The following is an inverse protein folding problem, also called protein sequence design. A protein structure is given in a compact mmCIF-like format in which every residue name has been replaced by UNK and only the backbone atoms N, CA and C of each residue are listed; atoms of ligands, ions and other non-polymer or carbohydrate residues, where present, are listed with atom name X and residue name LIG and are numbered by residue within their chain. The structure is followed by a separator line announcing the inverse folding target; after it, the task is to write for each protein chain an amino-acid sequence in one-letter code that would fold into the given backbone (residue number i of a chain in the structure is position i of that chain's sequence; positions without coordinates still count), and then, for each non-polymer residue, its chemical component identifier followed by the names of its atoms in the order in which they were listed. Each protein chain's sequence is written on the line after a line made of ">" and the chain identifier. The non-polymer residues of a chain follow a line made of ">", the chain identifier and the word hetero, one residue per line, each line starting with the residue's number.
data_IF_143306726643
#
_entry.id   IF_143306726643
#
_cell.length_a   1.000
_cell.length_b   1.000
_cell.length_c   1.000
_cell.angle_alpha   90.00
_cell.angle_beta   90.00
_cell.angle_gamma   90.00
#
_symmetry.space_group_name_H-M   'P 1'
#
loop_
_entity.id
_entity.type
_entity.pdbx_description
1 polymer ?
#
# COMPACT_ATOMS: atom_id res chain seq x y z
N UNK A 1 31.79 -32.82 -65.05
CA UNK A 1 31.03 -32.11 -64.00
C UNK A 1 31.07 -32.30 -62.31
N UNK A 2 30.86 -33.39 -61.63
CA UNK A 2 31.25 -33.47 -60.06
C UNK A 2 32.19 -32.78 -59.37
N UNK A 3 33.25 -32.28 -59.96
CA UNK A 3 34.28 -31.91 -58.95
C UNK A 3 34.14 -30.18 -59.15
N UNK A 4 33.51 -29.47 -60.10
CA UNK A 4 32.99 -28.33 -60.31
C UNK A 4 32.04 -27.88 -59.50
N UNK A 5 30.89 -28.73 -58.95
CA UNK A 5 29.58 -28.91 -58.40
C UNK A 5 29.98 -29.00 -56.88
N UNK A 6 31.26 -29.68 -56.13
CA UNK A 6 31.88 -29.44 -54.70
C UNK A 6 32.33 -28.52 -54.80
N UNK A 7 33.69 -28.17 -55.27
CA UNK A 7 34.17 -26.53 -55.47
C UNK A 7 33.31 -25.42 -55.54
N UNK A 8 32.37 -25.34 -56.11
CA UNK A 8 31.36 -24.28 -55.68
C UNK A 8 30.47 -23.95 -54.96
N UNK A 9 30.41 -25.50 -54.11
CA UNK A 9 29.05 -25.61 -53.08
C UNK A 9 30.14 -25.00 -51.51
N UNK A 10 31.60 -25.46 -51.73
CA UNK A 10 32.03 -25.38 -50.78
C UNK A 10 32.81 -24.23 -50.68
N UNK A 11 32.79 -23.11 -51.64
CA UNK A 11 33.25 -21.97 -51.90
C UNK A 11 31.89 -21.14 -51.18
N UNK A 12 30.65 -21.08 -51.80
CA UNK A 12 29.29 -19.95 -51.06
C UNK A 12 29.50 -20.94 -49.45
N UNK A 13 29.88 -22.25 -48.97
CA UNK A 13 29.84 -22.57 -47.30
C UNK A 13 30.82 -21.31 -46.76
N UNK A 14 32.01 -21.43 -47.38
CA UNK A 14 33.05 -20.50 -46.65
C UNK A 14 32.69 -19.44 -47.02
N UNK A 15 31.94 -18.47 -47.69
CA UNK A 15 31.30 -17.23 -47.50
C UNK A 15 29.95 -16.91 -46.56
N UNK A 16 29.13 -17.90 -46.40
CA UNK A 16 28.30 -18.30 -45.01
C UNK A 16 28.65 -18.17 -43.78
N UNK A 17 29.71 -18.46 -44.01
CA UNK A 17 30.76 -18.93 -42.61
C UNK A 17 31.55 -18.10 -42.07
N UNK A 18 32.17 -17.26 -43.07
CA UNK A 18 32.73 -15.93 -42.87
C UNK A 18 31.72 -14.58 -42.56
N UNK A 19 30.75 -15.19 -43.34
CA UNK A 19 29.91 -13.56 -42.89
C UNK A 19 28.97 -14.03 -41.46
N UNK A 20 29.07 -15.20 -41.00
CA UNK A 20 28.21 -15.41 -39.89
C UNK A 20 29.20 -15.04 -38.53
N UNK A 21 30.58 -15.19 -38.68
CA UNK A 21 31.65 -15.05 -37.89
C UNK A 21 31.88 -13.48 -37.91
N UNK A 22 31.88 -12.67 -38.90
CA UNK A 22 31.58 -11.34 -38.76
C UNK A 22 30.65 -10.90 -38.00
N UNK A 23 29.47 -11.26 -38.41
CA UNK A 23 28.23 -10.92 -36.93
C UNK A 23 28.35 -11.12 -35.59
N UNK A 24 28.82 -12.51 -35.75
CA UNK A 24 28.81 -12.77 -34.04
C UNK A 24 30.26 -11.99 -33.14
N UNK A 25 31.67 -11.77 -34.01
CA UNK A 25 32.28 -11.29 -33.48
C UNK A 25 31.90 -9.68 -33.65
N UNK A 26 31.31 -8.84 -34.28
CA UNK A 26 30.69 -7.93 -34.11
C UNK A 26 29.60 -7.67 -32.81
N UNK A 27 28.69 -8.37 -32.58
CA UNK A 27 28.24 -8.95 -31.48
C UNK A 27 29.01 -8.68 -29.99
N UNK A 28 29.69 -9.84 -30.35
CA UNK A 28 30.56 -10.12 -29.13
C UNK A 28 31.59 -8.71 -28.97
N UNK A 29 31.86 -7.76 -29.56
CA UNK A 29 32.55 -6.57 -29.94
C UNK A 29 31.38 -5.59 -28.82
N UNK A 30 30.41 -5.46 -29.57
CA UNK A 30 29.25 -4.80 -28.93
C UNK A 30 29.02 -5.10 -27.51
N UNK A 31 29.06 -6.36 -27.18
CA UNK A 31 28.59 -6.71 -25.87
C UNK A 31 29.84 -6.78 -24.79
N UNK A 32 31.16 -6.62 -25.42
CA UNK A 32 32.16 -6.38 -24.68
C UNK A 32 32.44 -4.82 -24.67
N UNK A 33 32.09 -4.11 -25.20
CA UNK A 33 31.77 -2.81 -25.56
C UNK A 33 30.86 -1.93 -24.13
N UNK A 34 29.63 -2.98 -24.52
CA UNK A 34 28.69 -2.10 -23.33
C UNK A 34 29.28 -2.84 -21.89
N UNK A 35 29.75 -3.93 -21.91
CA UNK A 35 30.50 -4.55 -20.59
C UNK A 35 31.87 -3.67 -20.17
N UNK A 36 32.49 -3.24 -20.84
CA UNK A 36 33.54 -2.19 -20.69
C UNK A 36 33.50 -0.93 -19.94
N UNK A 37 31.78 -0.06 -20.79
CA UNK A 37 31.44 0.93 -20.11
C UNK A 37 30.54 1.12 -18.90
N UNK A 38 29.95 -0.82 -18.71
CA UNK A 38 29.17 -0.71 -17.95
C UNK A 38 30.52 -1.11 -16.83
N UNK A 39 31.50 -1.47 -16.51
CA UNK A 39 32.68 -1.50 -15.79
C UNK A 39 33.10 -0.22 -15.56
N UNK A 40 33.27 0.39 -16.36
CA UNK A 40 34.07 2.25 -16.38
C UNK A 40 32.96 2.49 -15.63
N UNK A 41 31.61 2.47 -15.39
CA UNK A 41 30.05 3.47 -14.82
C UNK A 41 29.97 2.96 -13.46
N UNK A 42 30.56 1.47 -13.13
CA UNK A 42 30.36 0.79 -12.05
C UNK A 42 31.77 1.16 -11.07
N UNK A 43 32.48 1.38 -11.42
CA UNK A 43 34.35 1.93 -10.97
C UNK A 43 33.89 3.71 -10.77
N UNK A 44 33.60 4.37 -11.51
CA UNK A 44 33.47 6.21 -11.55
C UNK A 44 31.90 6.13 -10.72
N UNK A 45 31.53 5.50 -10.32
CA UNK A 45 29.97 5.90 -9.27
C UNK A 45 30.16 5.08 -8.14
N UNK A 46 31.47 4.95 -7.90
CA UNK A 46 31.47 4.31 -6.38
C UNK A 46 31.58 5.84 -5.16
N UNK A 47 31.57 6.96 -5.95
CA UNK A 47 31.45 8.23 -4.56
C UNK A 47 30.05 8.87 -4.38
N UNK A 48 28.87 8.08 -5.25
CA UNK A 48 27.49 8.47 -4.96
C UNK A 48 26.34 7.36 -4.89
N UNK A 49 26.39 7.11 -3.68
CA UNK A 49 25.73 6.56 -3.02
C UNK A 49 23.99 7.30 -2.85
N UNK A 50 22.98 6.79 -3.34
CA UNK A 50 21.26 7.46 -3.78
C UNK A 50 20.82 6.32 -3.10
N UNK A 51 21.52 5.40 -1.55
CA UNK A 51 20.80 4.62 -1.19
C UNK A 51 19.56 5.56 0.06
N UNK A 52 20.27 7.27 0.42
CA UNK A 52 19.47 7.68 1.03
C UNK A 52 18.57 8.21 0.73
N UNK A 53 18.54 8.28 -0.32
CA UNK A 53 16.48 8.87 -1.18
C UNK A 53 15.60 7.86 -1.21
N UNK A 54 15.92 6.91 -0.59
CA UNK A 54 14.74 5.60 -0.49
C UNK A 54 14.86 5.07 0.79
N UNK A 55 13.40 4.66 1.14
CA UNK A 55 12.73 4.12 2.42
C UNK A 55 12.22 3.12 2.39
N UNK A 56 12.07 1.79 2.66
CA UNK A 56 11.45 1.08 2.18
C UNK A 56 10.35 0.23 3.38
N UNK A 57 9.14 -0.13 3.31
CA UNK A 57 9.11 -0.76 4.69
C UNK A 57 8.44 -1.65 3.92
N UNK A 58 8.45 -3.63 4.16
CA UNK A 58 8.18 -4.64 3.69
C UNK A 58 7.25 -5.47 4.93
N UNK A 59 5.81 -4.92 5.13
CA UNK A 59 5.34 -5.87 6.14
C UNK A 59 4.73 -6.93 5.48
N UNK A 60 4.29 -7.48 6.31
CA UNK A 60 3.34 -8.99 6.03
C UNK A 60 2.60 -9.27 4.66
N UNK A 61 1.97 -8.01 4.08
CA UNK A 61 1.34 -8.21 3.03
C UNK A 61 1.31 -7.33 1.68
N UNK A 62 1.98 -6.02 2.32
CA UNK A 62 2.38 -4.62 1.02
C UNK A 62 3.95 -4.42 1.32
N UNK A 63 4.57 -4.40 0.26
CA UNK A 63 5.43 -3.54 0.63
C UNK A 63 5.68 -2.14 -0.16
N UNK A 64 5.76 -0.72 1.03
CA UNK A 64 6.25 0.56 0.62
C UNK A 64 7.36 0.79 -0.09
N UNK A 65 7.44 1.45 -0.40
CA UNK A 65 8.78 2.71 -0.96
C UNK A 65 8.59 3.85 -1.26
N UNK A 66 9.27 4.58 -0.57
CA UNK A 66 9.51 6.03 -0.11
C UNK A 66 10.39 6.74 -1.32
N UNK A 67 10.47 7.27 -2.50
CA UNK A 67 11.39 7.94 -2.90
C UNK A 67 11.17 9.81 -2.50
N UNK A 68 12.61 10.05 -2.32
CA UNK A 68 12.77 11.40 -1.94
C UNK A 68 13.54 12.01 -3.24
N UNK A 69 12.95 12.49 -3.95
CA UNK A 69 13.53 13.50 -5.15
C UNK A 69 13.73 14.89 -4.62
N UNK A 70 14.99 15.17 -4.64
CA UNK A 70 15.74 16.43 -4.07
C UNK A 70 15.35 17.66 -5.09
N UNK A 71 15.28 19.02 -5.02
CA UNK A 71 15.20 20.35 -5.45
C UNK A 71 16.05 20.52 -6.41
N UNK A 72 15.63 20.49 -7.64
CA UNK A 72 16.57 20.63 -8.98
C UNK A 72 17.06 19.39 -9.49
N UNK A 73 17.04 18.31 -8.68
CA UNK A 73 17.18 16.72 -9.74
C UNK A 73 16.47 16.91 -11.12
N UNK A 74 15.06 17.79 -11.39
CA UNK A 74 14.70 17.49 -12.88
C UNK A 74 15.32 18.88 -13.73
N UNK A 75 16.53 19.12 -12.77
CA UNK A 75 17.09 20.40 -13.51
C UNK A 75 18.66 20.17 -14.64
N UNK A 76 18.21 19.37 -15.80
CA UNK A 76 19.31 19.20 -16.04
C UNK A 76 20.16 19.76 -16.85
N UNK A 77 20.29 21.37 -16.18
CA UNK A 77 21.53 21.94 -16.72
C UNK A 77 22.59 22.28 -15.27
N UNK A 78 21.78 21.51 -14.65
CA UNK A 78 22.32 21.69 -13.20
C UNK A 78 23.55 20.94 -12.69
N UNK A 79 25.16 21.27 -13.15
CA UNK A 79 26.25 20.21 -13.10
C UNK A 79 26.61 19.54 -12.10
N UNK A 80 25.82 20.08 -10.59
CA UNK A 80 25.53 19.07 -9.55
C UNK A 80 24.70 18.47 -9.22
N UNK A 81 23.57 18.27 -10.07
CA UNK A 81 21.97 17.14 -9.98
C UNK A 81 22.99 15.90 -10.19
N UNK A 82 22.56 14.88 -9.49
CA UNK A 82 23.01 13.55 -9.51
C UNK A 82 22.52 13.06 -10.43
N UNK A 83 23.25 12.47 -11.59
CA UNK A 83 22.84 11.76 -12.91
C UNK A 83 22.06 10.51 -12.04
N UNK A 84 21.21 10.90 -12.13
CA UNK A 84 20.21 10.22 -11.43
C UNK A 84 19.76 8.97 -13.08
N UNK A 85 20.23 9.62 -14.12
CA UNK A 85 19.33 8.80 -15.55
C UNK A 85 18.49 8.68 -15.77
N UNK A 86 18.21 7.44 -16.27
CA UNK A 86 16.88 7.34 -16.61
C UNK A 86 15.84 6.38 -15.39
N UNK A 87 16.87 6.16 -13.99
CA UNK A 87 15.91 6.26 -13.14
C UNK A 87 15.06 7.14 -12.16
N UNK A 88 15.50 8.41 -12.41
CA UNK A 88 14.32 9.64 -11.84
C UNK A 88 13.34 9.56 -12.61
N UNK A 89 13.53 9.44 -14.35
CA UNK A 89 11.97 10.06 -14.89
C UNK A 89 11.14 8.74 -14.82
N UNK A 90 11.82 7.53 -14.63
CA UNK A 90 11.27 6.30 -14.84
C UNK A 90 9.91 6.35 -13.46
N UNK A 91 10.68 6.98 -12.33
CA UNK A 91 9.96 6.60 -10.92
C UNK A 91 8.82 7.79 -10.89
N UNK A 92 9.17 9.64 -11.77
CA UNK A 92 8.07 10.07 -11.86
C UNK A 92 7.39 10.04 -12.79
N UNK A 93 7.60 9.98 -14.20
CA UNK A 93 6.91 9.76 -15.52
C UNK A 93 6.36 8.82 -15.52
N UNK A 94 6.28 7.74 -14.57
CA UNK A 94 4.91 6.55 -14.91
C UNK A 94 4.01 6.49 -13.69
N UNK A 95 3.56 5.59 -13.10
CA UNK A 95 2.41 5.32 -12.14
C UNK A 95 2.44 3.75 -12.08
N UNK A 96 2.82 3.25 -13.23
CA UNK A 96 3.31 1.12 -13.12
C UNK A 96 4.29 0.84 -13.30
N UNK A 97 5.17 0.13 -12.67
CA UNK A 97 6.58 -0.34 -12.67
C UNK A 97 6.60 -2.27 -12.85
N UNK A 98 6.52 -2.23 -14.20
CA UNK A 98 6.31 -3.99 -14.67
C UNK A 98 4.75 -4.18 -13.94
N UNK A 99 4.83 -5.50 -13.48
CA UNK A 99 3.15 -5.98 -13.08
C UNK A 99 2.89 -5.86 -11.42
N UNK A 100 3.96 -4.83 -10.46
CA UNK A 100 3.49 -5.51 -9.21
C UNK A 100 4.03 -3.95 -8.65
N UNK A 101 4.06 -2.90 -8.98
CA UNK A 101 4.45 -1.81 -8.35
C UNK A 101 3.96 -0.89 -9.01
N UNK A 102 3.26 -0.01 -7.86
CA UNK A 102 2.28 1.09 -8.51
C UNK A 102 2.83 2.37 -7.71
N UNK A 103 2.87 3.58 -8.52
CA UNK A 103 2.83 4.50 -7.50
C UNK A 103 2.23 5.69 -7.28
N UNK A 104 1.47 6.30 -6.43
CA UNK A 104 0.24 7.15 -6.40
C UNK A 104 0.70 8.87 -6.29
N UNK A 105 0.77 9.20 -7.38
CA UNK A 105 0.68 10.55 -7.55
C UNK A 105 0.26 11.48 -6.81
N UNK A 106 -0.83 11.33 -6.15
CA UNK A 106 -1.90 11.88 -5.52
C UNK A 106 -1.23 11.91 -4.30
N UNK A 107 -0.41 11.42 -3.81
CA UNK A 107 0.10 11.01 -2.34
C UNK A 107 1.21 12.03 -2.21
N UNK A 108 1.69 12.67 -3.30
CA UNK A 108 3.24 12.90 -3.25
C UNK A 108 3.18 13.89 -1.93
N UNK A 109 4.17 14.54 -1.84
CA UNK A 109 4.42 15.47 -0.84
C UNK A 109 5.64 16.44 -0.87
N UNK A 110 5.13 17.62 -0.67
CA UNK A 110 6.17 18.80 -0.81
C UNK A 110 7.24 18.67 0.47
N UNK A 111 8.24 18.71 0.26
CA UNK A 111 9.01 18.73 1.62
C UNK A 111 9.32 20.21 1.76
N UNK A 112 8.97 20.73 3.49
CA UNK A 112 9.58 21.83 3.77
C UNK A 112 11.14 22.03 3.93
N UNK A 113 11.99 23.38 3.21
CA UNK A 113 12.92 23.19 2.71
C UNK A 113 13.74 22.67 1.79
N UNK A 114 13.21 22.14 0.83
CA UNK A 114 13.03 21.84 -0.99
C UNK A 114 12.52 20.43 -1.13
N UNK A 115 12.42 19.80 -2.63
CA UNK A 115 11.90 18.59 -2.55
C UNK A 115 10.53 17.84 -2.45
N UNK A 116 10.29 16.84 -2.98
CA UNK A 116 9.19 16.03 -3.00
C UNK A 116 9.74 14.67 -2.66
N UNK A 117 8.41 14.17 -1.85
CA UNK A 117 8.59 12.79 -1.62
C UNK A 117 7.25 11.98 -2.56
N UNK A 118 7.93 10.62 -2.94
CA UNK A 118 7.04 9.75 -3.80
C UNK A 118 6.79 8.92 -3.26
N UNK A 119 5.21 8.37 -3.00
CA UNK A 119 4.65 6.62 -2.52
C UNK A 119 4.33 5.72 -3.57
N UNK A 120 5.40 4.74 -3.40
CA UNK A 120 5.20 3.50 -3.93
C UNK A 120 4.74 2.02 -3.40
N UNK A 121 3.96 1.43 -3.62
CA UNK A 121 3.36 0.55 -2.94
C UNK A 121 3.49 -1.10 -4.19
N UNK A 122 3.61 -1.83 -3.60
CA UNK A 122 4.10 -3.56 -4.24
C UNK A 122 3.03 -4.47 -3.16
N UNK A 123 2.69 -5.85 -3.62
CA UNK A 123 2.42 -6.60 -2.74
C UNK A 123 3.58 -7.22 -2.05
N UNK A 124 3.91 -7.63 -1.14
CA UNK A 124 5.00 -8.12 -0.39
C UNK A 124 5.38 -9.75 -0.95
N UNK A 125 4.15 -10.18 -1.67
CA UNK A 125 4.47 -11.78 -2.20
C UNK A 125 5.30 -11.47 -3.84
N UNK A 126 4.97 -10.44 -4.01
CA UNK A 126 6.17 -9.93 -5.53
C UNK A 126 7.16 -9.21 -5.63
N UNK A 127 8.33 -9.68 -4.04
CA UNK A 127 9.18 -8.76 -3.45
C UNK A 127 10.69 -9.24 -4.58
N UNK A 128 10.45 -10.52 -4.89
CA UNK A 128 11.60 -11.22 -5.87
C UNK A 128 11.01 -10.52 -7.30
N UNK A 129 9.75 -10.35 -7.75
CA UNK A 129 9.84 -9.73 -8.93
C UNK A 129 10.37 -8.15 -9.35
N UNK A 130 10.17 -7.70 -8.10
CA UNK A 130 11.22 -6.07 -7.72
C UNK A 130 12.08 -6.36 -8.06
N UNK A 131 13.10 -7.00 -6.78
CA UNK A 131 14.24 -6.85 -7.36
C UNK A 131 14.58 -7.57 -8.37
N UNK A 132 14.51 -8.19 -9.67
CA UNK A 132 14.55 -8.93 -10.77
C UNK A 132 14.08 -7.54 -11.70
N UNK A 133 13.24 -7.19 -11.10
CA UNK A 133 13.09 -5.94 -12.08
C UNK A 133 14.10 -4.35 -11.81
N UNK A 134 14.74 -4.26 -10.64
CA UNK A 134 15.54 -3.66 -10.03
C UNK A 134 16.51 -3.89 -10.62
N UNK A 135 17.35 -5.30 -11.03
CA UNK A 135 18.65 -5.86 -11.09
C UNK A 135 18.41 -5.74 -12.71
N UNK A 136 17.54 -5.68 -14.10
CA UNK A 136 17.18 -6.11 -15.08
C UNK A 136 17.50 -4.80 -15.53
N UNK A 137 17.10 -3.46 -14.70
CA UNK A 137 16.76 -2.09 -15.28
C UNK A 137 18.09 -1.42 -14.64
N UNK A 138 19.25 -1.89 -13.62
CA UNK A 138 20.54 -1.54 -13.70
C UNK A 138 20.18 -0.53 -12.53
N UNK A 139 18.54 0.22 -11.66
CA UNK A 139 18.68 0.38 -11.06
C UNK A 139 19.43 0.60 -9.50
N UNK A 140 20.05 -0.46 -9.22
CA UNK A 140 20.71 -0.48 -7.71
C UNK A 140 22.35 -0.54 -7.89
N UNK A 141 23.04 0.27 -9.61
CA UNK A 141 23.87 0.47 -9.73
C UNK A 141 24.85 1.35 -8.34
N UNK A 142 23.93 2.48 -8.22
CA UNK A 142 24.43 3.58 -7.13
C UNK A 142 23.73 3.32 -5.86
N UNK A 143 23.48 1.97 -5.28
CA UNK A 143 22.64 2.44 -4.16
C UNK A 143 23.31 1.38 -3.38
N UNK A 144 24.07 1.26 -2.27
CA UNK A 144 25.04 0.54 -1.52
C UNK A 144 23.93 0.17 -0.12
N UNK A 145 23.14 0.85 0.51
CA UNK A 145 22.27 0.85 1.45
C UNK A 145 21.46 1.38 1.00
N UNK A 146 20.15 0.59 1.71
CA UNK A 146 18.86 1.06 1.73
C UNK A 146 18.39 1.28 3.26
N UNK A 147 17.44 2.26 3.76
CA UNK A 147 17.01 2.08 4.92
C UNK A 147 15.66 1.34 4.49
N UNK A 148 15.57 0.05 5.70
CA UNK A 148 14.15 -0.63 5.69
C UNK A 148 13.65 -0.91 6.94
N UNK A 149 12.16 -1.17 7.25
CA UNK A 149 11.82 -1.02 8.02
C UNK A 149 10.45 -2.19 8.26
N UNK A 150 9.52 -2.50 9.26
CA UNK A 150 9.21 -3.94 8.71
C UNK A 150 9.67 -5.54 9.21
N UNK A 151 8.97 -6.20 9.23
CA UNK A 151 9.77 -7.88 9.23
C UNK A 151 10.50 -7.74 8.14
N UNK A 152 10.03 -7.58 6.88
CA UNK A 152 10.55 -7.89 5.40
C UNK A 152 11.89 -7.37 5.49
N UNK A 153 12.38 -6.50 6.24
CA UNK A 153 13.35 -5.92 6.30
C UNK A 153 14.85 -7.26 6.92
N UNK A 154 14.23 -7.79 7.45
CA UNK A 154 14.71 -8.69 8.47
C UNK A 154 15.10 -10.12 7.08
N UNK A 155 13.45 -10.29 6.59
CA UNK A 155 13.43 -11.72 5.76
C UNK A 155 13.94 -11.70 4.22
N UNK A 156 14.05 -10.37 3.78
CA UNK A 156 14.33 -10.39 2.52
C UNK A 156 16.19 -9.60 2.17
N UNK A 157 16.46 -9.51 3.45
CA UNK A 157 17.73 -8.54 3.82
C UNK A 157 18.97 -9.51 2.60
N UNK A 158 18.67 -10.61 2.47
CA UNK A 158 19.93 -11.44 1.92
C UNK A 158 19.58 -11.23 0.38
N UNK A 159 17.84 -11.63 0.31
CA UNK A 159 17.50 -11.53 -1.37
C UNK A 159 18.23 -10.25 -1.65
N UNK A 160 18.33 -8.77 -1.41
CA UNK A 160 18.59 -8.05 -1.62
C UNK A 160 20.10 -8.21 -1.40
N UNK A 161 20.99 -8.22 -0.29
CA UNK A 161 22.42 -8.15 -0.23
C UNK A 161 22.66 -9.71 -1.63
N UNK A 162 22.45 -10.70 -2.06
CA UNK A 162 22.25 -11.51 -2.85
C UNK A 162 22.61 -10.54 -4.73
N UNK A 163 21.43 -10.37 -4.86
CA UNK A 163 20.64 -10.05 -6.29
C UNK A 163 20.82 -8.74 -6.73
N UNK A 164 21.45 -7.82 -5.93
CA UNK A 164 21.48 -6.54 -5.77
C UNK A 164 22.45 -5.91 -5.42
N UNK A 165 23.50 -6.39 -4.96
CA UNK A 165 24.54 -5.67 -3.61
C UNK A 165 24.14 -4.58 -3.22
N UNK A 166 22.87 -4.86 -2.32
CA UNK A 166 22.11 -3.99 -1.65
C UNK A 166 22.09 -3.93 -0.26
N UNK A 167 22.85 -3.44 0.57
CA UNK A 167 22.67 -3.78 2.21
C UNK A 167 21.27 -2.94 2.82
N UNK A 168 20.53 -3.64 3.40
CA UNK A 168 19.39 -3.16 4.12
C UNK A 168 19.62 -2.62 5.28
N UNK A 169 19.83 -1.55 5.65
CA UNK A 169 19.80 -1.21 6.63
C UNK A 169 18.51 -1.05 7.31
N UNK A 170 18.78 -2.07 8.93
CA UNK A 170 16.81 -2.43 9.47
C UNK A 170 16.90 -1.26 10.10
N UNK A 171 15.60 -0.98 10.35
CA UNK A 171 15.21 0.01 11.11
C UNK A 171 13.80 -0.62 12.18
N UNK A 172 13.64 0.23 13.38
CA UNK A 172 12.62 -0.40 14.02
C UNK A 172 11.17 0.08 13.23
N UNK A 173 9.88 -0.83 13.49
CA UNK A 173 8.75 -0.28 12.56
C UNK A 173 8.19 0.47 13.13
N UNK A 174 8.06 0.47 14.51
CA UNK A 174 7.31 1.29 15.64
C UNK A 174 7.93 2.80 15.41
N UNK A 175 8.90 2.92 15.29
CA UNK A 175 9.88 3.81 15.84
C UNK A 175 9.72 4.88 14.12
N UNK A 176 9.90 4.20 13.31
CA UNK A 176 10.13 4.89 11.69
C UNK A 176 8.55 5.28 11.38
N UNK A 177 7.51 4.65 12.01
CA UNK A 177 6.26 4.80 11.97
C UNK A 177 5.61 6.01 12.45
N UNK A 178 6.01 6.30 13.52
CA UNK A 178 5.80 7.56 14.94
C UNK A 178 6.40 8.71 14.19
N UNK A 179 8.17 8.06 13.95
CA UNK A 179 8.71 9.78 13.01
C UNK A 179 7.78 10.20 12.06
N UNK A 180 7.47 8.86 10.48
CA UNK A 180 6.99 10.08 9.83
C UNK A 180 5.83 10.23 9.65
N UNK A 181 4.90 9.88 10.72
CA UNK A 181 3.96 10.35 11.28
C UNK A 181 3.85 11.56 11.61
N UNK A 182 4.55 12.02 12.90
CA UNK A 182 5.00 12.96 13.53
C UNK A 182 5.21 14.09 12.11
N UNK A 183 6.19 13.94 11.31
CA UNK A 183 6.96 14.39 9.65
C UNK A 183 5.66 14.93 9.14
N UNK A 184 4.55 14.05 8.98
CA UNK A 184 3.68 14.47 8.09
C UNK A 184 2.49 15.52 8.91
N UNK A 185 2.00 15.30 10.16
CA UNK A 185 1.52 16.09 10.67
C UNK A 185 1.80 17.29 11.24
N UNK A 186 3.17 17.20 11.10
CA UNK A 186 3.90 18.92 11.67
C UNK A 186 4.12 19.50 9.86
N UNK A 187 4.18 19.21 8.56
CA UNK A 187 4.66 19.47 7.47
C UNK A 187 3.67 19.74 6.50
N UNK A 188 2.84 18.71 6.96
CA UNK A 188 1.57 18.64 5.67
C UNK A 188 0.46 19.26 6.37
N UNK A 189 -0.21 20.44 5.44
CA UNK A 189 -1.36 20.96 6.38
C UNK A 189 -2.60 19.70 5.56
N UNK A 190 -3.42 19.81 6.53
CA UNK A 190 -4.82 19.20 6.51
C UNK A 190 -4.28 17.51 6.14
N UNK A 191 -3.26 17.10 6.59
CA UNK A 191 -3.44 15.47 6.38
C UNK A 191 -4.02 14.91 7.97
N UNK A 192 -4.24 15.36 8.85
CA UNK A 192 -4.98 15.31 10.25
C UNK A 192 -6.22 15.78 10.18
N UNK A 193 -7.46 15.44 9.57
CA UNK A 193 -8.01 15.65 9.73
C UNK A 193 -9.79 16.12 10.54
N UNK A 194 -9.50 15.59 12.00
CA UNK A 194 -9.74 15.62 12.42
C UNK A 194 -9.13 16.72 14.43
N UNK A 195 -8.63 15.78 14.68
CA UNK A 195 -7.44 15.85 15.45
C UNK A 195 -6.36 16.42 15.72
N UNK A 196 -6.32 17.71 16.02
CA UNK A 196 -5.37 18.50 15.85
C UNK A 196 -4.00 18.58 16.86
N UNK A 197 -3.97 18.39 18.09
CA UNK A 197 -3.16 17.90 19.26
C UNK A 197 -1.94 16.69 18.15
N UNK A 198 -0.95 17.05 18.40
CA UNK A 198 0.19 16.50 17.84
C UNK A 198 0.68 15.30 19.36
N UNK A 199 0.60 16.00 20.73
CA UNK A 199 0.44 14.48 21.69
C UNK A 199 -0.50 14.82 23.22
N UNK A 200 -0.63 14.08 23.92
CA UNK A 200 -0.14 12.88 23.75
C UNK A 200 -1.46 11.83 22.82
N UNK A 201 -1.29 11.07 22.21
CA UNK A 201 -2.38 10.05 21.57
C UNK A 201 -2.08 9.02 20.93
N UNK A 202 -3.27 8.32 20.93
CA UNK A 202 -3.28 7.01 20.56
C UNK A 202 -3.18 6.60 18.93
N UNK A 203 -2.31 6.05 18.59
CA UNK A 203 -2.15 5.68 17.25
C UNK A 203 -2.66 4.04 16.92
N UNK A 204 -2.88 3.66 16.27
CA UNK A 204 -3.77 2.11 15.69
C UNK A 204 -3.57 1.91 14.47
N UNK A 205 -2.06 1.25 14.50
CA UNK A 205 -1.66 0.85 13.14
C UNK A 205 -2.52 -0.23 12.30
N UNK A 206 -3.32 0.02 11.37
CA UNK A 206 -3.83 -1.05 10.72
C UNK A 206 -3.58 -1.99 9.75
N UNK A 207 -2.62 -2.73 9.84
CA UNK A 207 -2.05 -3.46 8.83
C UNK A 207 -2.70 -4.92 8.33
N UNK A 208 -1.94 -6.10 8.36
CA UNK A 208 -2.05 -7.43 8.05
C UNK A 208 -2.74 -8.01 9.83
N UNK A 209 -2.30 -7.36 11.10
CA UNK A 209 -2.80 -7.51 11.73
C UNK A 209 -3.04 -5.82 12.65
N UNK A 210 -2.81 -5.47 14.00
CA UNK A 210 -2.92 -4.09 14.38
C UNK A 210 -2.37 -3.98 15.48
N UNK A 211 -1.71 -2.67 15.68
CA UNK A 211 -0.51 -2.53 16.93
C UNK A 211 -1.28 -1.00 17.12
N UNK A 212 -1.26 -1.12 18.81
CA UNK A 212 -1.99 0.20 19.34
C UNK A 212 -0.96 0.36 20.26
N UNK A 213 -0.51 1.68 20.27
CA UNK A 213 0.77 2.69 20.26
C UNK A 213 -0.23 3.98 21.10
N UNK A 214 0.41 4.31 22.56
CA UNK A 214 0.13 5.57 23.46
C UNK A 214 1.60 6.03 22.98
N UNK A 215 1.31 7.26 22.71
CA UNK A 215 2.55 7.88 22.08
C UNK A 215 2.20 9.34 23.17
N UNK A 216 3.50 9.65 24.03
CA UNK A 216 3.77 10.83 24.54
C UNK A 216 4.77 11.70 23.78
N UNK A 217 5.83 11.29 23.07
CA UNK A 217 6.18 12.12 22.94
C UNK A 217 7.03 12.02 21.38
N UNK A 218 7.42 12.58 20.81
CA UNK A 218 8.86 12.03 19.54
C UNK A 218 9.14 10.72 19.70
N UNK A 219 9.82 10.82 20.95
CA UNK A 219 10.52 10.02 21.17
C UNK A 219 9.85 8.52 21.98
N UNK A 220 9.21 9.23 22.62
CA UNK A 220 8.15 8.22 23.82
C UNK A 220 7.04 7.61 23.54
N UNK A 221 7.19 6.45 23.32
CA UNK A 221 5.71 5.54 23.12
C UNK A 221 6.19 4.15 23.71
N UNK A 222 4.56 3.85 23.85
CA UNK A 222 4.72 2.43 24.14
C UNK A 222 3.55 1.61 23.81
N UNK A 223 3.67 0.39 23.24
CA UNK A 223 2.64 -0.22 22.54
C UNK A 223 1.96 -0.87 24.05
N UNK A 224 0.96 -0.45 23.97
CA UNK A 224 -0.19 -0.48 25.10
C UNK A 224 -1.19 -2.20 24.40
N UNK A 225 -1.38 -2.21 22.96
CA UNK A 225 -2.25 -3.29 22.88
C UNK A 225 -2.03 -3.86 21.11
N UNK A 226 -2.43 -4.56 20.78
CA UNK A 226 -2.63 -5.09 19.41
C UNK A 226 -3.77 -6.12 19.62
N UNK A 227 -4.28 -6.40 18.07
CA UNK A 227 -4.72 -7.28 17.68
C UNK A 227 -4.28 -8.64 16.54
N UNK A 228 -4.64 -9.85 16.22
CA UNK A 228 -4.18 -10.19 15.03
C UNK A 228 -5.41 -10.46 14.12
N UNK A 229 -6.61 -9.55 14.32
CA UNK A 229 -7.73 -9.82 13.44
C UNK A 229 -7.56 -8.39 13.26
N UNK A 230 -6.76 -7.97 12.07
CA UNK A 230 -6.63 -6.79 10.87
C UNK A 230 -7.10 -6.86 9.47
N UNK A 231 -6.49 -6.18 8.53
CA UNK A 231 -6.86 -6.37 7.26
C UNK A 231 -6.61 -7.42 6.53
N UNK A 232 -5.02 -8.38 7.09
CA UNK A 232 -5.34 -9.44 6.77
C UNK A 232 -6.45 -10.64 6.90
N UNK A 233 -7.21 -10.25 7.73
CA UNK A 233 -8.14 -11.19 8.64
C UNK A 233 -9.63 -11.12 7.28
N UNK A 234 -9.77 -9.53 7.42
CA UNK A 234 -10.69 -9.09 6.42
C UNK A 234 -9.81 -9.51 4.58
N UNK A 235 -9.60 -9.38 4.16
CA UNK A 235 -8.96 -10.28 3.09
C UNK A 235 -9.02 -11.78 3.09
N UNK A 236 -8.56 -12.23 4.07
CA UNK A 236 -8.13 -13.81 3.74
C UNK A 236 -9.87 -14.36 3.84
N UNK A 237 -10.42 -13.97 5.01
CA UNK A 237 -12.08 -14.64 5.09
C UNK A 237 -12.86 -13.93 3.73
N UNK A 238 -12.23 -12.35 3.42
CA UNK A 238 -13.38 -12.68 2.05
C UNK A 238 -12.95 -13.17 0.68
N UNK A 239 -11.53 -14.01 0.36
CA UNK A 239 -11.10 -14.35 -0.16
C UNK A 239 -11.80 -15.81 0.10
N UNK A 240 -11.70 -16.64 1.27
CA UNK A 240 -12.15 -17.78 1.50
C UNK A 240 -14.52 -18.34 1.07
N UNK A 241 -14.50 -16.61 1.65
CA UNK A 241 -15.90 -17.06 1.67
C UNK A 241 -16.70 -16.47 0.49
N UNK A 242 -16.38 -15.50 -0.44
CA UNK A 242 -16.86 -15.00 -1.29
C UNK A 242 -16.02 -14.40 -2.87
N UNK A 243 -16.57 -14.43 -3.49
CA UNK A 243 -15.87 -14.09 -5.15
C UNK A 243 -14.69 -13.07 -5.43
N UNK A 244 -14.53 -12.54 -4.30
CA UNK A 244 -13.33 -11.72 -4.57
C UNK A 244 -11.84 -11.89 -4.29
N UNK A 245 -11.30 -11.01 -4.73
CA UNK A 245 -9.72 -11.94 -5.63
C UNK A 245 -8.66 -10.81 -4.63
N UNK A 246 -9.14 -9.42 -5.16
CA UNK A 246 -8.35 -8.59 -4.42
C UNK A 246 -8.90 -7.81 -3.17
N UNK A 247 -8.34 -6.53 -2.84
CA UNK A 247 -9.17 -5.88 -1.59
C UNK A 247 -9.57 -5.14 -2.06
N UNK A 248 -9.34 -4.25 -2.83
CA UNK A 248 -10.38 -3.29 -3.82
C UNK A 248 -11.92 -3.75 -3.84
N UNK A 249 -11.71 -5.12 -4.51
CA UNK A 249 -13.17 -5.70 -4.70
C UNK A 249 -13.68 -6.27 -3.53
N UNK A 250 -12.86 -6.50 -2.29
CA UNK A 250 -13.36 -7.02 -1.20
C UNK A 250 -14.19 -5.84 -0.77
N UNK A 251 -13.52 -4.50 -0.43
CA UNK A 251 -14.10 -3.24 0.09
C UNK A 251 -15.17 -2.10 -0.60
N UNK A 252 -15.27 -2.78 -2.21
CA UNK A 252 -16.54 -1.81 -2.84
C UNK A 252 -17.15 -2.98 -2.82
N UNK A 253 -17.60 -4.39 -2.71
CA UNK A 253 -18.42 -5.74 -2.35
C UNK A 253 -19.22 -5.24 -0.95
N UNK A 254 -17.88 -5.23 0.41
CA UNK A 254 -18.46 -4.58 1.28
C UNK A 254 -19.95 -2.92 1.44
N UNK A 255 -18.89 -2.12 1.02
CA UNK A 255 -19.87 -1.05 0.69
C UNK A 255 -21.25 -1.36 0.32
N UNK A 256 -21.66 -2.46 -0.65
CA UNK A 256 -23.36 -2.83 -0.91
C UNK A 256 -23.24 -3.29 -0.26
N UNK A 257 -22.90 -4.98 0.77
CA UNK A 257 -23.37 -5.26 1.77
C UNK A 257 -24.36 -5.14 2.85
N UNK A 258 -25.05 -5.92 3.03
CA UNK A 258 -25.97 -5.50 4.42
C UNK A 258 -25.17 -7.07 5.21
N UNK A 259 -24.59 -6.53 6.59
CA UNK A 259 -24.24 -7.27 7.75
C UNK A 259 -25.43 -8.26 8.56
N UNK A 260 -26.36 -7.28 8.26
CA UNK A 260 -27.50 -8.04 9.61
C UNK A 260 -28.04 -8.65 8.41
N UNK A 261 -27.83 -9.05 7.68
CA UNK A 261 -28.37 -10.55 6.72
C UNK A 261 -27.82 -11.77 7.35
N UNK A 262 -26.25 -11.36 8.43
CA UNK A 262 -25.35 -12.44 8.63
C UNK A 262 -25.32 -12.58 10.29
N UNK A 263 -25.33 -11.35 10.58
CA UNK A 263 -25.18 -10.81 12.10
C UNK A 263 -26.25 -11.36 12.45
N UNK A 264 -26.19 -11.87 13.51
CA UNK A 264 -27.78 -12.24 14.85
C UNK A 264 -27.43 -10.84 15.87
N UNK A 265 -28.29 -9.74 15.39
CA UNK A 265 -28.67 -8.41 16.35
C UNK A 265 -29.89 -9.05 17.36
N UNK A 266 -29.20 -8.13 18.57
CA UNK A 266 -30.66 -8.31 19.83
C UNK A 266 -32.18 -8.21 19.53
N UNK A 267 -32.26 -8.10 18.25
CA UNK A 267 -33.35 -7.81 17.73
C UNK A 267 -34.22 -9.56 17.25
N UNK A 268 -33.05 -9.97 16.87
CA UNK A 268 -33.24 -10.89 16.73
C UNK A 268 -33.33 -12.28 17.59
N UNK A 269 -32.13 -12.19 18.64
CA UNK A 269 -32.69 -13.01 19.72
C UNK A 269 -33.87 -13.05 20.04
N UNK A 270 -34.31 -11.72 20.52
CA UNK A 270 -35.67 -11.28 21.11
C UNK A 270 -36.89 -12.10 21.06
N UNK A 271 -36.77 -12.28 19.36
CA UNK A 271 -38.18 -12.88 18.72
C UNK A 271 -37.82 -14.46 18.59
N UNK A 272 -36.71 -14.90 19.34
CA UNK A 272 -36.47 -16.34 18.81
C UNK A 272 -36.55 -17.24 20.46
N UNK A 273 -36.49 -16.70 21.38
CA UNK A 273 -37.43 -17.47 22.69
C UNK A 273 -36.98 -16.41 24.01
N UNK A 274 -38.63 -17.00 24.76
CA UNK A 274 -38.89 -16.45 26.32
C UNK A 274 -37.88 -15.19 26.88
N UNK A 275 -38.53 -14.25 27.38
CA UNK A 275 -38.30 -13.51 28.77
C UNK A 275 -36.59 -13.97 29.34
N UNK A 276 -35.65 -13.51 29.14
CA UNK A 276 -34.35 -13.79 30.60
C UNK A 276 -35.08 -13.51 31.83
N UNK A 277 -35.05 -14.55 32.99
CA UNK A 277 -34.55 -14.62 34.37
C UNK A 277 -33.78 -13.61 34.87
N UNK A 278 -34.22 -12.57 35.25
CA UNK A 278 -33.03 -11.54 35.84
C UNK A 278 -32.25 -11.95 36.88
N UNK A 279 -31.32 -12.49 36.65
CA UNK A 279 -30.04 -12.87 38.04
C UNK A 279 -29.63 -12.02 37.17
N UNK A 280 -29.15 -11.09 38.60
CA UNK A 280 -28.12 -10.16 38.88
C UNK A 280 -26.56 -10.91 38.86
N UNK A 281 -25.85 -10.70 37.72
CA UNK A 281 -24.48 -11.47 37.46
C UNK A 281 -23.55 -10.32 38.00
N UNK A 282 -23.06 -10.35 39.38
CA UNK A 282 -21.98 -9.65 39.43
C UNK A 282 -20.97 -9.74 38.14
N UNK A 283 -20.25 -8.53 37.97
CA UNK A 283 -18.90 -8.44 37.03
C UNK A 283 -17.82 -9.45 37.67
N UNK A 284 -17.23 -10.41 37.29
CA UNK A 284 -16.29 -10.79 37.33
C UNK A 284 -15.55 -11.22 36.43
N UNK A 285 -14.76 -10.25 35.85
CA UNK A 285 -13.70 -9.96 34.10
C UNK A 285 -13.17 -12.20 34.38
N UNK A 286 -14.01 -12.66 33.09
CA UNK A 286 -13.54 -13.70 32.77
C UNK A 286 -13.29 -13.78 31.15
N UNK A 287 -11.56 -13.72 31.18
CA UNK A 287 -11.04 -13.87 29.39
C UNK A 287 -11.93 -15.19 29.10
N UNK A 288 -12.77 -14.66 27.71
CA UNK A 288 -13.43 -16.07 27.42
C UNK A 288 -13.91 -15.31 26.08
N UNK A 289 -13.89 -14.53 25.50
CA UNK A 289 -14.30 -14.06 24.17
C UNK A 289 -13.78 -15.63 22.92
N UNK A 290 -14.14 -16.76 23.20
CA UNK A 290 -13.69 -17.94 22.48
C UNK A 290 -15.54 -18.52 21.56
N UNK A 291 -16.45 -17.60 21.98
CA UNK A 291 -17.80 -17.94 21.62
C UNK A 291 -18.75 -16.89 20.69
N UNK A 292 -17.84 -16.79 19.06
CA UNK A 292 -18.52 -15.91 18.44
C UNK A 292 -18.95 -15.94 17.53
N UNK A 293 -18.57 -17.69 17.08
CA UNK A 293 -18.78 -18.75 15.65
C UNK A 293 -19.49 -19.88 15.89
N UNK A 294 -20.77 -20.19 16.64
CA UNK A 294 -21.55 -20.71 16.55
C UNK A 294 -23.12 -20.71 17.03
N UNK A 295 -23.62 -21.36 16.34
CA UNK A 295 -24.92 -22.02 16.76
C UNK A 295 -25.13 -23.37 17.12
N UNK A 296 -24.76 -23.71 18.26
CA UNK A 296 -24.34 -24.54 19.17
C UNK A 296 -26.18 -24.71 19.34
N UNK A 297 -26.77 -25.85 18.61
CA UNK A 297 -28.44 -26.80 18.63
C UNK A 297 -28.36 -26.50 16.85
N UNK A 298 -28.07 -27.71 16.18
CA UNK A 298 -29.20 -28.03 15.69
C UNK A 298 -27.84 -29.12 14.85
N UNK A 299 -28.55 -30.63 14.32
CA UNK A 299 -28.17 -31.77 14.05
C UNK A 299 -27.13 -31.22 13.25
N UNK A 300 -25.94 -32.01 12.30
CA UNK A 300 -25.49 -31.61 11.39
C UNK A 300 -26.61 -32.13 9.92
N UNK A 301 -26.84 -31.03 9.64
CA UNK A 301 -26.80 -31.05 8.42
C UNK A 301 -26.02 -30.70 7.66
N UNK A 302 -25.80 -31.44 6.58
CA UNK A 302 -24.41 -31.33 5.12
C UNK A 302 -24.22 -29.69 5.34
N UNK A 303 -23.52 -29.55 5.13
CA UNK A 303 -23.23 -27.84 4.00
C UNK A 303 -23.65 -28.10 2.98
N UNK A 304 -25.06 -28.08 2.67
CA UNK A 304 -25.58 -28.06 1.39
C UNK A 304 -24.99 -26.91 0.44
N UNK A 305 -24.22 -27.91 -0.70
CA UNK A 305 -23.77 -27.22 -1.75
C UNK A 305 -24.47 -25.86 -2.24
N UNK A 306 -24.80 -24.91 -2.14
CA UNK A 306 -26.19 -23.97 -1.90
C UNK A 306 -26.22 -22.80 -1.24
N UNK A 307 -25.73 -22.45 -0.40
CA UNK A 307 -25.77 -21.16 0.49
C UNK A 307 -25.23 -20.35 -0.21
N UNK A 308 -25.60 -19.43 -0.97
CA UNK A 308 -25.70 -18.37 -1.70
C UNK A 308 -25.51 -17.22 -1.32
N UNK A 309 -25.73 -16.82 0.12
CA UNK A 309 -25.79 -15.87 1.05
C UNK A 309 -24.26 -15.01 0.99
N UNK A 310 -23.03 -15.87 1.10
CA UNK A 310 -21.85 -15.60 1.66
C UNK A 310 -21.16 -15.28 -0.13
N UNK A 311 -21.70 -16.47 -0.75
CA UNK A 311 -20.64 -16.16 -2.54
C UNK A 311 -20.96 -15.23 -3.06
N UNK A 312 -22.10 -13.90 -2.73
CA UNK A 312 -22.43 -12.75 -4.02
C UNK A 312 -21.91 -11.50 -3.69
N UNK A 313 -21.87 -11.19 -2.26
CA UNK A 313 -21.92 -10.13 -1.44
C UNK A 313 -20.11 -9.85 -1.02
N UNK A 314 -19.71 -8.99 -0.91
CA UNK A 314 -18.18 -8.25 -0.06
C UNK A 314 -19.18 -8.14 1.20
N UNK A 315 -18.66 -8.93 1.83
CA UNK A 315 -19.85 -8.95 3.36
C UNK A 315 -18.97 -8.15 4.51
N UNK A 316 -20.24 -7.49 4.49
CA UNK A 316 -20.33 -6.07 5.64
C UNK A 316 -20.17 -6.49 6.85
N UNK A 317 -20.58 -7.93 6.91
CA UNK A 317 -20.14 -8.71 8.23
C UNK A 317 -19.03 -8.06 8.58
N UNK A 318 -17.87 -8.82 7.78
CA UNK A 318 -16.44 -9.16 8.10
C UNK A 318 -15.85 -7.90 8.40
N UNK A 319 -16.18 -6.95 7.64
CA UNK A 319 -16.02 -5.67 8.00
C UNK A 319 -16.19 -4.91 9.28
N UNK A 320 -17.75 -5.36 9.52
CA UNK A 320 -18.06 -4.42 10.80
C UNK A 320 -17.66 -5.41 12.05
N UNK A 321 -17.26 -6.57 11.59
CA UNK A 321 -16.62 -7.41 12.87
C UNK A 321 -15.27 -6.77 13.05
N UNK A 322 -14.80 -6.98 12.78
CA UNK A 322 -13.00 -6.35 12.81
C UNK A 322 -13.08 -4.64 13.20
N UNK A 323 -13.65 -3.97 12.58
CA UNK A 323 -13.90 -2.80 12.80
C UNK A 323 -14.55 -3.00 14.32
N UNK A 324 -15.53 -3.17 14.48
CA UNK A 324 -15.98 -3.44 16.29
C UNK A 324 -15.19 -4.24 17.16
N UNK A 325 -14.03 -4.74 16.89
CA UNK A 325 -13.44 -5.70 17.67
C UNK A 325 -12.02 -4.74 17.74
N UNK A 326 -12.09 -3.55 16.85
CA UNK A 326 -10.95 -2.97 17.04
C UNK A 326 -11.46 -1.71 17.56
N UNK A 327 -12.63 -1.01 17.60
CA UNK A 327 -13.24 0.12 18.62
C UNK A 327 -13.33 -0.22 20.02
N UNK A 328 -13.34 -1.52 20.36
CA UNK A 328 -14.17 -2.28 21.37
C UNK A 328 -12.84 -1.95 22.55
N UNK A 329 -11.08 -2.73 21.88
CA UNK A 329 -10.29 -3.02 22.12
C UNK A 329 -9.82 -1.51 22.86
N UNK A 330 -10.02 -0.39 21.41
CA UNK A 330 -9.63 1.01 21.73
C UNK A 330 -10.11 1.68 22.77
N UNK A 331 -11.50 1.65 23.09
CA UNK A 331 -12.03 1.93 24.24
C UNK A 331 -11.73 1.72 25.59
N UNK A 332 -11.75 0.45 25.62
CA UNK A 332 -11.76 -0.33 27.19
C UNK A 332 -9.97 0.13 27.44
N UNK A 333 -8.95 0.57 26.37
CA UNK A 333 -7.86 0.99 26.81
C UNK A 333 -7.60 3.15 26.99
N UNK A 334 -8.53 3.26 26.33
CA UNK A 334 -8.74 4.96 27.04
C UNK A 334 -9.50 5.13 27.97
N UNK A 335 -10.05 3.94 28.46
CA UNK A 335 -10.95 3.91 29.78
C UNK A 335 -9.65 3.72 30.72
N UNK A 336 -8.86 2.43 30.48
CA UNK A 336 -7.67 1.91 31.59
C UNK A 336 -6.66 3.21 31.67
N UNK A 337 -6.42 4.14 30.51
CA UNK A 337 -5.45 5.23 30.85
C UNK A 337 -5.45 6.39 31.35
N UNK A 338 -6.74 6.35 32.29
CA UNK A 338 -7.18 7.21 32.99
C UNK A 338 -7.99 8.55 32.46
N UNK A 339 -7.94 8.55 31.17
CA UNK A 339 -8.52 9.79 30.34
C UNK A 339 -10.21 9.38 30.00
N UNK A 340 -11.13 9.84 30.69
CA UNK A 340 -12.31 9.97 31.16
C UNK A 340 -13.13 10.61 29.67
N UNK A 341 -12.58 10.07 28.61
CA UNK A 341 -13.55 10.21 27.33
C UNK A 341 -14.24 9.24 26.92
N UNK A 342 -15.54 9.35 27.35
CA UNK A 342 -17.11 8.39 27.44
C UNK A 342 -16.62 7.69 25.54
N UNK A 343 -16.64 6.50 25.28
CA UNK A 343 -16.71 6.26 23.79
C UNK A 343 -17.98 6.78 23.35
N UNK A 344 -19.19 7.00 24.22
CA UNK A 344 -20.65 8.41 23.34
C UNK A 344 -20.04 9.63 23.20
N UNK A 345 -19.33 10.60 23.64
CA UNK A 345 -18.00 10.93 23.08
C UNK A 345 -17.76 11.65 21.67
N UNK A 346 -16.50 10.02 22.08
CA UNK A 346 -15.96 10.12 20.32
C UNK A 346 -16.70 9.95 19.59
N UNK A 347 -18.09 8.90 19.91
CA UNK A 347 -18.91 8.04 18.74
C UNK A 347 -19.62 10.11 17.99
N UNK A 348 -20.15 10.47 19.18
CA UNK A 348 -21.17 11.38 19.08
C UNK A 348 -20.48 12.95 18.04
N UNK A 349 -19.07 13.04 18.02
CA UNK A 349 -17.56 13.74 17.70
C UNK A 349 -18.01 13.29 16.20
N UNK A 350 -17.68 12.11 16.34
CA UNK A 350 -17.51 11.24 15.19
C UNK A 350 -18.50 11.07 14.25
N UNK A 351 -19.31 11.17 15.00
CA UNK A 351 -20.70 11.15 13.78
C UNK A 351 -21.28 12.74 13.45
N UNK A 352 -20.77 13.74 14.15
CA UNK A 352 -20.80 15.16 13.76
C UNK A 352 -19.93 15.29 12.57
N UNK A 353 -19.00 15.17 12.85
CA UNK A 353 -17.69 14.97 11.55
C UNK A 353 -18.26 14.22 10.48
N UNK A 354 -19.05 13.63 10.40
CA UNK A 354 -19.01 12.75 8.94
C UNK A 354 -20.49 13.37 8.54
N UNK A 355 -21.17 14.25 9.35
CA UNK A 355 -21.80 15.01 9.05
C UNK A 355 -21.83 16.16 8.01
N UNK A 356 -20.36 16.36 8.63
CA UNK A 356 -19.66 18.11 8.23
C UNK A 356 -18.79 17.68 7.23
N UNK A 357 -18.38 16.35 6.92
CA UNK A 357 -17.94 16.04 5.91
C UNK A 357 -18.52 15.54 4.63
N UNK A 358 -20.09 15.34 4.87
CA UNK A 358 -20.88 14.65 3.96
C UNK A 358 -21.42 15.92 3.31
N UNK A 359 -21.43 16.87 4.02
CA UNK A 359 -21.87 18.87 3.96
C UNK A 359 -21.29 19.00 3.13
N UNK A 360 -20.18 18.97 3.44
CA UNK A 360 -18.87 19.47 2.11
C UNK A 360 -18.78 18.73 1.28
N UNK A 361 -18.96 17.45 0.97
CA UNK A 361 -18.70 16.71 0.02
C UNK A 361 -19.50 17.23 -0.85
N UNK A 362 -21.10 17.38 -0.39
CA UNK A 362 -22.66 17.47 -1.29
C UNK A 362 -22.20 19.31 -2.09
N UNK A 363 -21.84 19.98 -0.91
CA UNK A 363 -21.76 21.54 -1.27
C UNK A 363 -20.77 21.59 -2.66
N UNK A 364 -19.65 20.47 -2.40
CA UNK A 364 -18.01 20.19 -3.92
C UNK A 364 -19.15 19.77 -4.97
N UNK A 365 -19.93 18.87 -4.73
CA UNK A 365 -20.97 18.07 -5.27
C UNK A 365 -21.80 19.05 -6.40
N UNK A 366 -22.56 20.21 -5.95
CA UNK A 366 -23.34 21.10 -6.41
C UNK A 366 -22.56 21.89 -7.18
N UNK A 367 -21.26 22.65 -6.66
CA UNK A 367 -20.59 24.06 -7.58
C UNK A 367 -20.20 22.94 -8.64
N UNK A 368 -19.71 21.97 -8.25
CA UNK A 368 -19.27 21.27 -9.81
C UNK A 368 -19.81 21.43 -11.04
N UNK A 369 -21.85 20.76 -10.14
CA UNK A 369 -22.48 21.05 -11.16
C UNK A 369 -22.69 22.49 -11.90
N UNK A 370 -23.00 22.94 -11.28
CA UNK A 370 -23.12 24.47 -11.73
C UNK A 370 -22.51 24.85 -12.48
N UNK A 371 -20.99 24.83 -12.21
CA UNK A 371 -19.69 24.53 -13.38
C UNK A 371 -20.22 24.78 -14.26
N UNK A 372 -20.45 23.21 -14.33
CA UNK A 372 -20.54 22.40 -15.84
C UNK A 372 -22.05 23.11 -16.44
N UNK A 373 -22.91 23.45 -15.57
CA UNK A 373 -24.23 23.98 -16.22
C UNK A 373 -24.01 25.39 -16.92
N UNK A 374 -23.11 26.37 -16.29
CA UNK A 374 -23.19 27.29 -16.67
C UNK A 374 -21.97 27.18 -18.09
N UNK A 375 -20.77 25.92 -18.28
CA UNK A 375 -20.21 25.77 -19.82
C UNK A 375 -21.46 25.17 -20.58
N UNK A 376 -22.12 24.57 -20.14
CA UNK A 376 -22.84 24.23 -21.19
C UNK A 376 -23.95 25.45 -21.96
N UNK A 377 -24.47 25.57 -20.65
CA UNK A 377 -25.08 27.24 -21.02
C UNK A 377 -24.57 28.06 -21.79
N UNK A 378 -23.08 28.40 -21.82
CA UNK A 378 -22.50 29.19 -22.23
C UNK A 378 -21.84 28.64 -23.87
N UNK A 379 -21.76 26.96 -23.99
CA UNK A 379 -21.70 26.65 -25.42
C UNK A 379 -22.85 26.78 -26.07
N UNK A 380 -23.89 26.69 -25.55
CA UNK A 380 -25.28 27.32 -26.13
C UNK A 380 -25.27 28.11 -26.63
N UNK A 381 -24.99 29.57 -25.99
CA UNK A 381 -25.45 30.67 -26.76
C UNK A 381 -23.80 30.93 -27.64
N UNK A 382 -22.91 30.39 -27.29
CA UNK A 382 -22.30 30.48 -28.69
C UNK A 382 -22.35 29.60 -30.17
N UNK A 383 -22.87 28.62 -29.82
CA UNK A 383 -23.69 28.06 -30.87
C UNK A 383 -24.69 28.68 -31.74
N UNK A 384 -25.85 29.08 -30.98
CA UNK A 384 -26.93 30.26 -31.11
C UNK A 384 -26.38 30.96 -31.84
N UNK A 385 -25.60 31.82 -31.61
CA UNK A 385 -24.61 33.40 -31.92
C UNK A 385 -24.04 33.14 -33.49
N UNK A 386 -23.77 32.31 -33.98
CA UNK A 386 -23.21 31.84 -35.62
C UNK A 386 -22.21 32.51 -35.50
N UNK A 387 -21.00 32.22 -36.60
CA UNK A 387 -20.33 32.40 -36.90
C UNK A 387 -20.36 33.81 -37.73
N UNK A 388 -19.79 35.21 -37.21
CA UNK A 388 -20.14 35.99 -37.64
C UNK A 388 -19.11 36.15 -38.71
#
# INVERSE_FOLDING_TARGET
>A
MVRMSAQQTMATTAVKFAVAAICVTGLVFLRKRKLQRLHARIIYHRDKDLGSRFGMDVGGTLGKLVYFEREGDADATNPDAPDLGDVHSYLVDTEYYGKSVERDSRMMLNVPGGGRIHFLRFETNKVEYVVEFVLHRCFHRDIRTMACTGGGAFKFSKLFEDHLGISLQKCDELDCLIRGMVFVMRHVADECYTFKELYPFLLVNIGSGVSILKVTSETEYHRVSGTSLGGGTFLGLCKLLSKYKSFDEALEGSMQGNSQSVDMTKKNVKNAAAKPNKAKVEYRHKLNSAKKFTKVGNATTEVRRGCNGFKRRGDASVTGFINRNIEELMAARVLQTGSSLALKDIRSVAKERLKEVNKNARTKKRSRVEEKLAEVEKAIKEAEMGPN
#
